data_IF_162143569857
#
_entry.id   IF_162143569857
#
_cell.length_a   1.000
_cell.length_b   1.000
_cell.length_c   1.000
_cell.angle_alpha   90.00
_cell.angle_beta   90.00
_cell.angle_gamma   90.00
#
_symmetry.space_group_name_H-M   'P 1'
#
loop_
_entity.id
_entity.type
_entity.pdbx_description
1 polymer ?
#
# COMPACT_ATOMS: atom_id res chain seq x y z
N UNK A 1 0.67 -2.78 2.63
CA UNK A 1 1.46 -1.84 3.12
C UNK A 1 2.40 -2.16 4.08
N UNK A 2 3.70 -1.64 3.84
CA UNK A 2 4.88 -2.18 4.31
C UNK A 2 5.15 -0.41 5.50
N UNK A 3 5.56 -1.00 6.25
CA UNK A 3 6.91 0.21 6.75
C UNK A 3 8.28 -0.19 6.85
N UNK A 4 8.95 1.06 5.82
CA UNK A 4 10.00 0.58 5.68
C UNK A 4 10.99 0.94 6.80
N UNK A 5 12.25 -0.13 7.01
CA UNK A 5 12.60 -0.01 8.34
C UNK A 5 14.22 1.03 7.77
N UNK A 6 15.14 1.38 8.89
CA UNK A 6 16.50 2.03 8.33
C UNK A 6 17.34 1.19 7.57
N UNK A 7 17.45 0.14 7.73
CA UNK A 7 17.99 -1.50 6.62
C UNK A 7 17.11 -1.30 5.41
N UNK A 8 16.63 -0.62 5.02
CA UNK A 8 15.55 -0.83 3.75
C UNK A 8 14.76 -2.30 4.09
N UNK A 9 14.76 -2.59 5.02
CA UNK A 9 13.43 -3.89 4.73
C UNK A 9 12.30 -3.37 5.09
N UNK A 10 11.43 -3.94 4.45
CA UNK A 10 9.44 -3.35 4.52
C UNK A 10 9.20 -4.63 5.37
N UNK A 11 8.80 -3.77 6.94
CA UNK A 11 8.15 -4.99 8.09
C UNK A 11 6.49 -4.66 7.28
N UNK A 12 5.88 -5.53 7.24
CA UNK A 12 4.35 -6.04 7.15
C UNK A 12 3.83 -5.32 8.00
N UNK A 13 2.61 -4.40 8.09
CA UNK A 13 1.85 -3.24 8.61
C UNK A 13 0.35 -4.17 8.25
N UNK A 14 0.08 -4.26 7.09
CA UNK A 14 -1.53 -4.39 6.72
C UNK A 14 -1.62 -4.98 5.57
N UNK A 15 -2.42 -6.02 5.59
CA UNK A 15 -2.59 -6.75 3.90
C UNK A 15 -4.64 -6.85 4.06
N UNK A 16 -4.73 -6.26 2.77
CA UNK A 16 -6.03 -6.31 2.92
C UNK A 16 -6.86 -7.34 2.46
N UNK A 17 -7.92 -7.60 2.53
CA UNK A 17 -8.93 -8.85 1.10
C UNK A 17 -8.44 -8.53 0.11
N UNK A 18 -8.60 -9.80 -0.59
CA UNK A 18 -8.90 -9.88 -2.33
C UNK A 18 -10.33 -9.40 -2.75
N UNK A 19 -10.47 -8.79 -3.69
CA UNK A 19 -11.55 -8.33 -4.16
C UNK A 19 -11.57 -9.10 -5.72
N UNK A 20 -12.24 -10.04 -6.00
CA UNK A 20 -13.03 -10.27 -6.93
C UNK A 20 -13.50 -9.56 -8.11
N UNK A 21 -13.06 -10.28 -9.12
CA UNK A 21 -14.01 -9.13 -10.42
C UNK A 21 -14.24 -7.58 -10.17
N UNK A 22 -13.69 -6.89 -9.15
CA UNK A 22 -13.89 -5.57 -9.17
C UNK A 22 -12.80 -4.77 -10.40
N UNK A 23 -13.85 -3.58 -10.90
CA UNK A 23 -13.45 -2.43 -11.88
C UNK A 23 -12.85 -1.71 -10.85
N UNK A 24 -13.50 -1.14 -10.13
CA UNK A 24 -12.86 -0.13 -9.13
C UNK A 24 -13.17 -0.77 -7.43
N UNK A 25 -11.56 -0.80 -6.74
CA UNK A 25 -11.26 -1.30 -5.66
C UNK A 25 -11.36 -0.19 -4.43
N UNK A 26 -12.62 -0.91 -3.70
CA UNK A 26 -12.56 -0.05 -2.29
C UNK A 26 -12.14 -1.20 -0.89
N UNK A 27 -11.41 -0.59 -0.64
CA UNK A 27 -11.18 -1.92 0.83
C UNK A 27 -11.58 -1.76 1.76
N UNK A 28 -12.34 -2.58 2.65
CA UNK A 28 -12.46 -2.27 4.11
C UNK A 28 -11.84 -1.02 4.85
N UNK A 29 -12.56 -0.10 5.81
CA UNK A 29 -11.54 0.57 6.45
C UNK A 29 -10.61 -0.17 7.74
N UNK A 30 -9.80 0.59 7.71
CA UNK A 30 -8.68 -0.17 8.42
C UNK A 30 -8.35 0.66 9.48
N UNK A 31 -7.64 -0.18 10.94
CA UNK A 31 -6.85 0.82 12.02
C UNK A 31 -5.27 0.30 11.87
N UNK A 32 -4.38 1.58 11.62
CA UNK A 32 -3.00 0.67 12.06
C UNK A 32 -2.76 1.93 13.44
N UNK A 33 -1.65 1.19 14.51
CA UNK A 33 -1.09 1.94 15.58
C UNK A 33 0.14 2.63 14.87
N UNK A 34 0.06 4.10 15.07
CA UNK A 34 1.24 4.94 14.75
C UNK A 34 2.05 4.33 15.76
N UNK A 35 2.93 3.59 16.15
CA UNK A 35 4.20 3.03 16.86
C UNK A 35 4.90 4.31 17.40
N UNK A 36 4.87 5.40 18.19
CA UNK A 36 5.15 6.45 18.14
C UNK A 36 6.84 5.90 18.95
N UNK A 37 8.04 5.31 18.10
CA UNK A 37 9.25 5.43 18.40
C UNK A 37 9.94 6.58 17.99
N UNK A 38 10.39 7.46 18.69
CA UNK A 38 10.87 8.68 18.34
C UNK A 38 11.30 9.14 17.10
N UNK A 39 12.04 7.40 16.13
CA UNK A 39 13.19 7.51 15.25
C UNK A 39 11.96 7.12 14.12
N UNK A 40 10.54 6.77 14.10
CA UNK A 40 9.55 6.43 13.83
C UNK A 40 8.49 7.04 12.75
N UNK A 41 8.63 8.66 13.38
CA UNK A 41 8.21 9.55 12.98
C UNK A 41 7.73 9.56 11.40
N UNK A 42 8.98 9.48 10.47
CA UNK A 42 8.80 9.94 9.06
C UNK A 42 9.20 9.07 8.20
N UNK A 43 9.45 7.82 8.65
CA UNK A 43 9.52 6.15 8.11
C UNK A 43 8.51 6.23 6.83
N UNK A 44 8.89 5.87 5.71
CA UNK A 44 8.42 5.63 4.75
C UNK A 44 7.67 4.56 4.94
N UNK A 45 6.52 4.32 3.93
CA UNK A 45 5.46 3.93 3.96
C UNK A 45 4.86 3.37 2.41
N UNK A 46 5.45 1.75 2.65
CA UNK A 46 5.11 1.10 0.91
C UNK A 46 3.87 0.37 0.75
N UNK A 47 2.76 1.03 -0.10
CA UNK A 47 2.10 1.02 -0.55
C UNK A 47 2.07 -0.08 -1.91
N UNK A 48 2.00 -1.37 -1.82
CA UNK A 48 1.91 -2.40 -2.81
C UNK A 48 0.30 -3.02 -2.71
N UNK A 49 -0.05 -2.75 -4.46
CA UNK A 49 -1.04 -3.04 -4.79
C UNK A 49 -1.36 -4.61 -5.79
N UNK A 50 -1.55 -5.78 -5.63
CA UNK A 50 -1.10 -6.90 -6.22
C UNK A 50 -2.94 -7.73 -7.32
N UNK A 51 -2.95 -7.81 -8.30
CA UNK A 51 -3.66 -8.87 -8.35
C UNK A 51 -3.16 -10.40 -8.33
N UNK A 52 -3.95 -11.39 -7.71
CA UNK A 52 -3.74 -12.39 -7.45
C UNK A 52 -4.77 -13.33 -8.64
N UNK A 53 -4.01 -14.31 -9.09
CA UNK A 53 -4.69 -15.24 -10.11
C UNK A 53 -5.15 -16.71 -9.16
N UNK A 54 -6.04 -17.70 -9.57
CA UNK A 54 -6.45 -18.72 -9.29
C UNK A 54 -5.31 -19.81 -8.52
N UNK A 55 -4.30 -19.39 -9.23
CA UNK A 55 -3.14 -20.30 -8.80
C UNK A 55 -2.28 -19.33 -7.39
N UNK A 56 -3.02 -18.67 -6.98
CA UNK A 56 -1.97 -17.64 -5.93
C UNK A 56 -1.02 -17.16 -6.28
N UNK A 57 -0.95 -16.74 -7.45
CA UNK A 57 0.35 -16.34 -7.92
C UNK A 57 -0.17 -14.61 -7.94
N UNK A 58 0.88 -14.04 -7.14
CA UNK A 58 0.71 -12.62 -7.07
C UNK A 58 1.59 -11.64 -8.39
N UNK A 59 0.85 -10.89 -8.96
CA UNK A 59 1.06 -9.98 -9.86
C UNK A 59 1.48 -8.09 -9.20
N UNK A 60 2.17 -8.13 -9.23
CA UNK A 60 2.12 -6.14 -8.77
C UNK A 60 1.46 -5.39 -9.94
N UNK A 61 0.69 -4.64 -9.33
CA UNK A 61 -0.21 -3.94 -10.22
C UNK A 61 -0.06 -2.51 -10.02
N UNK A 62 0.74 -2.22 -9.06
CA UNK A 62 1.26 -0.66 -8.76
C UNK A 62 1.42 -0.33 -7.35
N UNK A 63 2.75 0.03 -7.47
CA UNK A 63 3.29 0.69 -6.09
C UNK A 63 3.84 2.01 -5.69
N UNK A 64 3.49 2.72 -4.78
CA UNK A 64 4.03 3.83 -4.20
C UNK A 64 4.72 3.90 -2.84
N UNK A 65 5.37 5.17 -2.48
CA UNK A 65 6.18 5.44 -0.82
C UNK A 65 5.26 6.51 -0.46
N UNK A 66 5.04 6.64 0.35
CA UNK A 66 4.56 7.69 1.01
C UNK A 66 4.95 7.67 2.38
N UNK A 67 4.28 8.42 3.26
CA UNK A 67 4.60 9.15 5.13
C UNK A 67 3.34 9.42 5.39
N UNK A 68 2.98 9.06 6.69
CA UNK A 68 2.20 8.84 7.92
C UNK A 68 1.51 10.25 7.79
N UNK A 69 2.38 11.27 7.65
CA UNK A 69 1.88 13.24 7.60
C UNK A 69 1.44 12.88 6.01
N UNK A 70 1.94 12.00 4.76
CA UNK A 70 1.20 12.41 3.81
C UNK A 70 -0.01 11.79 3.82
N UNK A 71 -0.03 10.44 4.47
CA UNK A 71 -1.19 10.21 4.53
C UNK A 71 -2.64 10.86 4.79
N UNK A 72 -2.31 11.12 6.20
CA UNK A 72 -2.84 12.02 7.13
C UNK A 72 -3.56 13.71 6.41
N UNK A 73 -2.54 14.39 5.61
CA UNK A 73 -3.33 14.97 4.98
C UNK A 73 -4.05 14.82 3.53
N UNK A 74 -3.69 13.69 3.29
CA UNK A 74 -4.90 13.49 1.94
C UNK A 74 -5.85 13.01 2.55
N UNK A 75 -5.92 12.28 3.58
CA UNK A 75 -7.43 12.29 3.92
C UNK A 75 -8.21 13.13 4.54
N UNK A 76 -7.64 14.07 4.82
CA UNK A 76 -8.23 15.07 5.09
C UNK A 76 -8.74 16.39 3.54
N UNK A 77 -8.25 15.96 3.04
CA UNK A 77 -8.36 16.54 1.79
C UNK A 77 -9.26 15.24 0.64
N UNK A 78 -9.63 13.86 0.96
CA UNK A 78 -10.40 13.01 0.65
C UNK A 78 -10.04 12.64 -0.80
N UNK A 79 -8.27 12.80 -0.88
CA UNK A 79 -7.74 12.37 -2.30
C UNK A 79 -7.37 11.10 -2.54
N UNK A 80 -7.93 10.59 -3.95
CA UNK A 80 -7.98 9.21 -4.21
C UNK A 80 -6.67 9.10 -4.84
N UNK A 81 -6.00 7.97 -4.43
CA UNK A 81 -4.17 7.77 -4.61
C UNK A 81 -4.51 6.67 -5.67
N UNK A 82 -4.04 7.00 -7.22
CA UNK A 82 -4.02 6.29 -8.29
C UNK A 82 -2.89 5.61 -8.50
N UNK A 83 -3.25 4.08 -8.32
CA UNK A 83 -1.98 2.97 -8.23
C UNK A 83 -1.96 2.78 -10.02
N UNK A 84 -1.08 3.32 -10.72
CA UNK A 84 -0.61 3.00 -12.07
C UNK A 84 -0.35 1.67 -11.96
N UNK A 85 -0.97 1.04 -13.46
CA UNK A 85 -0.27 -0.68 -14.21
C UNK A 85 1.02 -0.18 -14.78
N UNK A 86 1.85 -1.06 -14.04
CA UNK A 86 3.21 -1.31 -14.68
C UNK A 86 2.55 -2.38 -16.10
N UNK A 87 2.35 -1.73 -17.13
CA UNK A 87 2.19 -2.91 -17.92
C UNK A 87 3.58 -3.90 -18.60
N UNK A 88 3.10 -4.36 -18.03
CA UNK A 88 4.43 -5.52 -18.29
C UNK A 88 4.16 -6.17 -19.72
N UNK A 89 4.43 -5.75 -21.10
CA UNK A 89 4.38 -5.68 -22.11
C UNK A 89 5.28 -7.46 -22.60
N UNK A 90 3.82 -8.12 -22.95
CA UNK A 90 4.43 -9.25 -23.13
C UNK A 90 5.17 -9.39 -24.38
N UNK A 91 6.67 -9.29 -24.80
CA UNK A 91 7.43 -9.72 -25.68
C UNK A 91 7.42 -11.07 -25.55
#
# INVERSE_FOLDING_TARGET
MYQIEENDKRALLYKSECQLFAQKILWKPFKLLKTMNADAGNRGLEIVCYSRDDHAKCLVIGQFITTWDMLLNSAEQQNTFYVGVLHCALS
#
